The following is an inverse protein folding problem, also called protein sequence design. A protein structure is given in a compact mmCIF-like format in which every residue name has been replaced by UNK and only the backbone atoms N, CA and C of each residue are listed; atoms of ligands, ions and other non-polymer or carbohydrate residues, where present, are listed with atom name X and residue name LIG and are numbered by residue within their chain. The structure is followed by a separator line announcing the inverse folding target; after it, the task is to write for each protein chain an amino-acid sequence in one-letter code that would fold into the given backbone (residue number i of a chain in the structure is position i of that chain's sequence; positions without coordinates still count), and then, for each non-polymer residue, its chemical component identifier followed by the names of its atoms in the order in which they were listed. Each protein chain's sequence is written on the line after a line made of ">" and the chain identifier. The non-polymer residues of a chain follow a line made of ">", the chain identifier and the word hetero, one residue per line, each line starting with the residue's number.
data_IF_717453424058
#
_entry.id   IF_717453424058
#
_cell.length_a   1.000
_cell.length_b   1.000
_cell.length_c   1.000
_cell.angle_alpha   90.00
_cell.angle_beta   90.00
_cell.angle_gamma   90.00
#
_symmetry.space_group_name_H-M   'P 1'
#
loop_
_entity.id
_entity.type
_entity.pdbx_description
1 polymer ?
#
# COMPACT_ATOMS: atom_id res chain seq x y z
N UNK A 1 -8.88 8.20 -6.14
CA UNK A 1 -8.36 7.01 -5.76
C UNK A 1 -7.73 6.28 -7.14
N UNK A 2 -6.70 6.04 -7.48
CA UNK A 2 -5.97 5.52 -8.97
C UNK A 2 -4.93 4.25 -8.23
N UNK A 3 -5.41 3.22 -9.16
CA UNK A 3 -3.99 2.21 -9.40
C UNK A 3 -2.69 2.80 -10.08
N UNK A 4 -1.72 3.08 -9.35
CA UNK A 4 -0.66 3.23 -10.42
C UNK A 4 -0.17 1.96 -10.89
N UNK A 5 0.35 0.77 -10.21
CA UNK A 5 0.89 -0.01 -10.97
C UNK A 5 0.11 -1.82 -9.82
N UNK A 6 0.16 -2.43 -11.13
CA UNK A 6 -0.15 -4.07 -10.72
C UNK A 6 0.77 -4.93 -10.68
N UNK A 7 0.91 -5.78 -9.84
CA UNK A 7 1.98 -7.11 -10.12
C UNK A 7 1.50 -8.41 -9.63
N UNK A 8 1.48 -9.54 -10.13
CA UNK A 8 1.28 -10.71 -9.58
C UNK A 8 2.65 -11.45 -9.50
N UNK A 9 2.53 -12.05 -7.74
CA UNK A 9 3.63 -12.54 -7.07
C UNK A 9 3.72 -14.01 -6.70
N UNK A 10 4.95 -14.59 -7.01
CA UNK A 10 4.83 -15.85 -6.14
C UNK A 10 5.28 -15.74 -4.36
N UNK A 11 4.87 -16.19 -3.79
CA UNK A 11 4.79 -16.16 -2.23
C UNK A 11 4.04 -16.07 -1.46
N UNK A 12 4.35 -15.32 -0.32
CA UNK A 12 3.16 -14.60 1.01
C UNK A 12 1.72 -14.42 0.38
N UNK A 13 1.76 -13.57 -0.51
CA UNK A 13 0.70 -13.00 -1.40
C UNK A 13 0.98 -13.07 -2.49
N UNK A 14 -0.32 -13.42 -3.41
CA UNK A 14 0.11 -13.34 -5.04
C UNK A 14 -0.32 -11.89 -5.98
N UNK A 15 -0.58 -10.77 -5.20
CA UNK A 15 -0.68 -9.63 -5.90
C UNK A 15 0.17 -8.21 -5.50
N UNK A 16 0.48 -7.46 -5.75
CA UNK A 16 0.88 -6.50 -4.73
C UNK A 16 0.51 -5.33 -6.10
N UNK A 17 -0.14 -4.32 -5.05
CA UNK A 17 -0.39 -3.19 -6.03
C UNK A 17 -0.43 -1.96 -5.14
N UNK A 18 0.18 -1.27 -6.17
CA UNK A 18 0.92 0.58 -5.94
C UNK A 18 -0.48 1.14 -5.99
N UNK A 19 -1.25 1.90 -4.88
CA UNK A 19 -2.26 3.05 -5.00
C UNK A 19 -1.82 4.28 -4.65
N UNK A 20 -2.38 5.12 -5.36
CA UNK A 20 -2.48 6.57 -4.84
C UNK A 20 -3.80 7.75 -4.33
N UNK A 21 -4.20 6.98 -2.89
CA UNK A 21 -5.17 8.03 -2.52
C UNK A 21 -5.25 9.90 -2.30
N UNK A 22 -6.11 10.25 -1.88
CA UNK A 22 -5.84 12.02 -1.81
C UNK A 22 -5.41 12.32 -0.09
N UNK A 23 -6.07 10.44 0.04
CA UNK A 23 -5.37 10.81 2.07
C UNK A 23 -5.65 9.56 2.49
N UNK A 24 -4.76 9.04 3.81
CA UNK A 24 -4.85 7.30 4.29
C UNK A 24 -6.14 7.32 4.69
N UNK A 25 -7.45 7.76 5.18
CA UNK A 25 -8.65 7.64 5.75
C UNK A 25 -9.20 6.94 4.14
N UNK A 26 -9.39 7.59 3.36
CA UNK A 26 -10.15 7.24 1.84
C UNK A 26 -9.21 6.10 1.22
N UNK A 27 -7.59 5.91 1.93
CA UNK A 27 -7.39 4.74 1.39
C UNK A 27 -7.85 3.44 2.27
N UNK A 28 -8.03 3.59 3.95
CA UNK A 28 -8.41 2.33 4.49
C UNK A 28 -9.61 2.17 4.68
N UNK A 29 -11.06 3.40 3.82
CA UNK A 29 -12.42 2.75 4.08
C UNK A 29 -12.30 2.26 2.80
N UNK A 30 -11.48 2.19 1.89
CA UNK A 30 -11.07 1.53 0.45
C UNK A 30 -10.94 0.12 0.34
N UNK A 31 -9.61 -0.33 1.42
CA UNK A 31 -9.58 -1.75 1.68
C UNK A 31 -10.09 -2.53 2.54
N UNK A 32 -10.45 -1.58 3.75
CA UNK A 32 -11.92 -1.99 4.92
C UNK A 32 -13.42 -2.49 3.83
N UNK A 33 -13.71 -1.90 2.67
CA UNK A 33 -14.59 -2.12 1.88
C UNK A 33 -14.62 -3.38 0.79
N UNK A 34 -12.95 -3.31 0.01
CA UNK A 34 -12.70 -4.60 -0.14
C UNK A 34 -12.80 -6.39 0.75
N UNK A 35 -12.45 -6.02 1.60
CA UNK A 35 -11.69 -6.55 2.40
C UNK A 35 -13.10 -7.36 2.90
N UNK A 36 -13.76 -6.24 3.19
CA UNK A 36 -15.36 -7.01 3.65
C UNK A 36 -15.76 -7.75 2.57
N UNK A 37 -15.19 -7.75 1.40
CA UNK A 37 -16.09 -8.81 -0.16
C UNK A 37 -15.48 -10.34 0.40
N UNK A 38 -14.87 -10.28 1.03
CA UNK A 38 -14.31 -12.09 1.35
C UNK A 38 -13.48 -12.40 0.34
N UNK A 39 -13.65 -11.70 -1.02
CA UNK A 39 -12.50 -12.53 -1.75
C UNK A 39 -11.52 -12.05 -1.70
N UNK A 40 -10.47 -10.86 -0.71
CA UNK A 40 -9.50 -10.34 -0.82
C UNK A 40 -8.82 -10.31 0.68
N UNK A 41 -7.68 -11.00 0.98
CA UNK A 41 -7.03 -10.66 2.51
C UNK A 41 -6.14 -10.46 2.19
N UNK A 42 -5.70 -9.05 2.36
CA UNK A 42 -4.45 -8.21 1.98
C UNK A 42 -3.71 -7.48 3.09
N UNK A 43 -2.54 -6.93 3.37
CA UNK A 43 -2.08 -6.09 4.34
C UNK A 43 -1.89 -4.52 3.67
N UNK A 44 -2.16 -3.77 3.79
CA UNK A 44 -2.13 -2.63 3.50
C UNK A 44 0.02 -1.77 4.17
N UNK A 45 0.65 -1.64 3.09
CA UNK A 45 2.37 -1.44 3.69
C UNK A 45 2.24 0.57 3.16
N UNK A 46 2.55 1.45 4.20
CA UNK A 46 3.18 3.27 3.57
C UNK A 46 4.41 2.51 3.19
N UNK A 47 4.11 2.74 1.38
CA UNK A 47 4.96 2.92 0.85
C UNK A 47 6.11 4.46 1.23
N UNK A 48 7.63 4.42 1.24
CA UNK A 48 8.18 5.71 1.43
C UNK A 48 9.02 5.61 -0.07
N UNK A 49 9.01 6.89 -0.64
CA UNK A 49 10.33 7.08 -1.99
C UNK A 49 11.32 7.26 -1.17
N UNK A 50 12.19 6.97 -2.09
CA UNK A 50 13.93 7.00 -1.78
C UNK A 50 14.02 8.35 -1.11
N UNK A 51 14.00 9.28 -1.28
CA UNK A 51 14.61 10.63 -0.51
C UNK A 51 13.71 10.74 0.65
N UNK A 52 12.34 10.13 0.89
CA UNK A 52 11.57 10.78 1.90
C UNK A 52 12.66 9.20 3.34
N UNK A 53 12.67 8.19 2.44
CA UNK A 53 13.65 6.85 3.12
C UNK A 53 14.89 7.36 3.40
N UNK A 54 15.78 8.92 2.99
CA UNK A 54 17.14 9.18 3.39
C UNK A 54 16.83 9.84 4.34
N UNK A 55 15.66 10.54 4.33
CA UNK A 55 15.47 12.39 5.56
C UNK A 55 15.08 11.33 6.99
N UNK A 56 14.65 10.14 6.54
CA UNK A 56 14.22 9.30 7.76
C UNK A 56 15.63 8.48 8.49
N UNK A 57 16.44 8.01 7.65
CA UNK A 57 17.92 7.32 8.17
C UNK A 57 18.41 8.54 8.69
N UNK A 58 18.26 10.05 8.31
CA UNK A 58 19.31 11.21 8.58
C UNK A 58 19.13 11.22 10.06
N UNK A 59 17.87 10.93 10.28
CA UNK A 59 17.63 11.02 11.91
C UNK A 59 17.78 10.16 13.19
N UNK A 60 18.34 8.99 12.42
CA UNK A 60 19.14 7.99 13.02
C UNK A 60 20.97 7.71 13.58
N UNK A 61 21.18 9.22 13.01
CA UNK A 61 22.41 9.44 12.96
C UNK A 61 22.88 10.39 14.44
#
# INVERSE_FOLDING_TARGET
>A
MKIVEEYWTMGAYDAVVIMEAPDDETMNAFILKVGSLGNVKGQTLRAFRRNEMEKILAKIK
#
